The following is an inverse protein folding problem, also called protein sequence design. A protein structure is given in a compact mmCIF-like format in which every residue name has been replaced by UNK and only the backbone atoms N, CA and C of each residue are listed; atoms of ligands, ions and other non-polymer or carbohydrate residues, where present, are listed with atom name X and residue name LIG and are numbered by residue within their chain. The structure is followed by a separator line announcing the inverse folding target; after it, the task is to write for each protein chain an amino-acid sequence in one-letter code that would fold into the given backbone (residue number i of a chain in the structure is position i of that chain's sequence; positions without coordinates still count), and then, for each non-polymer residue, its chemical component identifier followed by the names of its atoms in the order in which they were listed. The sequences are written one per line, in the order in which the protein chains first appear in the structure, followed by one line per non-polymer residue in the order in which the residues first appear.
data_IF_962937357971
#
_entry.id   IF_962937357971
#
_cell.length_a   1.000
_cell.length_b   1.000
_cell.length_c   1.000
_cell.angle_alpha   90.00
_cell.angle_beta   90.00
_cell.angle_gamma   90.00
#
_symmetry.space_group_name_H-M   'P 1'
#
loop_
_entity.id
_entity.type
_entity.pdbx_description
1 polymer ?
#
# COMPACT_ATOMS: atom_id res chain seq x y z
N UNK A 1 -52.16 -28.75 -44.13
CA UNK A 1 -51.90 -27.34 -45.11
C UNK A 1 -51.97 -26.36 -43.75
N UNK A 2 -51.05 -25.51 -43.80
CA UNK A 2 -50.77 -23.52 -43.40
C UNK A 2 -51.24 -24.07 -41.47
N UNK A 3 -50.27 -23.27 -41.51
CA UNK A 3 -49.10 -22.24 -41.33
C UNK A 3 -49.18 -21.93 -39.65
N UNK A 4 -47.39 -21.29 -39.04
CA UNK A 4 -48.13 -20.57 -37.85
C UNK A 4 -48.66 -20.81 -36.55
N UNK A 5 -47.91 -20.20 -35.36
CA UNK A 5 -46.66 -19.28 -35.19
C UNK A 5 -46.30 -20.04 -33.94
N UNK A 6 -45.31 -19.42 -33.83
CA UNK A 6 -43.98 -19.70 -32.93
C UNK A 6 -43.88 -18.01 -32.12
N UNK A 7 -44.43 -18.13 -31.21
CA UNK A 7 -44.08 -16.50 -30.26
C UNK A 7 -43.07 -17.01 -29.64
N UNK A 8 -41.76 -16.85 -29.80
CA UNK A 8 -40.32 -16.50 -29.62
C UNK A 8 -40.38 -15.21 -29.08
N UNK A 9 -41.02 -14.93 -27.73
CA UNK A 9 -40.75 -13.63 -26.73
C UNK A 9 -38.99 -13.98 -26.55
N UNK A 10 -38.14 -13.10 -27.10
CA UNK A 10 -36.53 -12.70 -26.93
C UNK A 10 -37.15 -11.90 -26.13
N UNK A 11 -37.01 -12.20 -24.87
CA UNK A 11 -36.64 -10.80 -23.81
C UNK A 11 -35.15 -11.07 -23.73
N UNK A 12 -34.75 -9.82 -24.59
CA UNK A 12 -33.44 -9.32 -24.80
C UNK A 12 -33.46 -8.04 -23.15
N UNK A 13 -33.58 -9.26 -22.55
CA UNK A 13 -32.66 -8.52 -21.18
C UNK A 13 -31.42 -7.62 -21.75
N UNK A 14 -31.19 -6.57 -21.89
CA UNK A 14 -30.12 -5.92 -22.01
C UNK A 14 -28.96 -6.42 -20.63
N UNK A 15 -28.57 -7.32 -20.43
CA UNK A 15 -27.23 -7.30 -19.97
C UNK A 15 -26.50 -6.52 -19.82
N UNK A 16 -26.48 -5.67 -19.52
CA UNK A 16 -25.80 -4.26 -19.37
C UNK A 16 -24.34 -4.86 -18.92
N UNK A 17 -23.49 -4.77 -20.12
CA UNK A 17 -22.10 -5.13 -19.79
C UNK A 17 -21.78 -4.90 -18.33
N UNK A 18 -20.86 -5.52 -17.36
CA UNK A 18 -20.53 -5.27 -16.45
C UNK A 18 -19.88 -3.97 -16.75
N UNK A 19 -20.25 -2.90 -16.11
CA UNK A 19 -19.20 -1.08 -15.88
C UNK A 19 -17.60 -2.31 -15.79
N UNK A 20 -16.42 -1.89 -16.54
CA UNK A 20 -15.67 -2.45 -16.58
C UNK A 20 -14.87 -2.31 -14.67
N UNK A 21 -14.52 -2.88 -14.34
CA UNK A 21 -14.13 -2.60 -12.82
C UNK A 21 -13.29 -1.50 -13.41
N UNK A 22 -13.21 -0.56 -12.52
CA UNK A 22 -12.74 0.87 -12.81
C UNK A 22 -11.12 0.33 -12.75
N UNK A 23 -10.03 0.75 -14.15
CA UNK A 23 -9.32 0.27 -14.30
C UNK A 23 -8.41 1.60 -13.70
N UNK A 24 -6.61 1.25 -13.74
CA UNK A 24 -5.98 2.53 -13.36
C UNK A 24 -6.46 3.71 -14.36
N UNK A 25 -6.29 3.58 -15.53
CA UNK A 25 -6.65 4.41 -16.58
C UNK A 25 -7.68 5.29 -16.38
N UNK A 26 -8.92 4.74 -16.68
CA UNK A 26 -10.12 5.15 -16.49
C UNK A 26 -10.02 6.14 -15.26
N UNK A 27 -10.20 5.50 -13.96
CA UNK A 27 -9.98 6.56 -12.67
C UNK A 27 -9.02 7.40 -12.88
N UNK A 28 -7.50 7.41 -12.99
CA UNK A 28 -6.93 8.37 -13.56
C UNK A 28 -7.52 9.50 -13.71
N UNK A 29 -7.81 9.01 -16.08
CA UNK A 29 -8.24 10.17 -16.31
C UNK A 29 -9.52 11.00 -15.91
N UNK A 30 -10.15 10.22 -14.86
CA UNK A 30 -11.29 10.82 -14.34
C UNK A 30 -10.98 11.81 -13.24
N UNK A 31 -10.16 11.76 -12.54
CA UNK A 31 -9.53 12.20 -11.42
C UNK A 31 -8.77 13.45 -11.97
N UNK A 32 -8.24 13.55 -12.41
CA UNK A 32 -7.57 14.43 -13.45
C UNK A 32 -7.63 15.15 -14.27
N UNK A 33 -8.99 15.45 -15.17
CA UNK A 33 -9.16 15.41 -16.30
C UNK A 33 -9.29 17.07 -16.36
N UNK A 34 -8.92 17.77 -15.31
CA UNK A 34 -8.67 19.34 -15.29
C UNK A 34 -7.40 19.48 -15.84
N UNK A 35 -6.30 18.53 -15.90
CA UNK A 35 -5.13 18.92 -16.18
C UNK A 35 -4.24 18.13 -17.61
N UNK A 36 -4.31 18.99 -18.39
CA UNK A 36 -3.94 18.52 -19.67
C UNK A 36 -2.53 17.79 -19.81
N UNK A 37 -1.85 18.02 -19.11
CA UNK A 37 -0.84 16.98 -18.84
C UNK A 37 -0.76 15.92 -18.15
N UNK A 38 -2.11 15.14 -17.36
CA UNK A 38 -2.22 14.60 -16.65
C UNK A 38 -2.02 13.03 -17.81
N UNK A 39 -2.72 13.20 -18.71
CA UNK A 39 -3.49 12.27 -19.85
C UNK A 39 -2.09 11.11 -20.05
N UNK A 40 -1.40 12.14 -20.59
CA UNK A 40 0.38 11.11 -21.19
C UNK A 40 1.32 10.89 -19.79
N UNK A 41 0.68 10.90 -18.69
CA UNK A 41 1.38 10.78 -17.18
C UNK A 41 0.03 9.51 -16.83
N UNK A 42 -0.84 9.64 -16.91
CA UNK A 42 -1.27 8.12 -16.73
C UNK A 42 -1.41 6.96 -17.40
N UNK A 43 -1.18 7.55 -19.03
CA UNK A 43 -1.08 6.01 -19.95
C UNK A 43 0.22 5.74 -19.86
N UNK A 44 1.55 6.51 -19.41
CA UNK A 44 2.64 6.18 -19.09
C UNK A 44 2.77 4.87 -18.13
N UNK A 45 1.78 5.38 -16.60
CA UNK A 45 1.90 4.27 -15.82
C UNK A 45 1.18 3.39 -15.68
N UNK A 46 -0.17 3.53 -16.46
CA UNK A 46 -0.69 2.30 -17.15
C UNK A 46 0.14 1.12 -17.54
N UNK A 47 0.88 2.07 -19.00
CA UNK A 47 1.54 0.77 -19.71
C UNK A 47 2.47 0.44 -19.04
N UNK A 48 2.78 0.94 -18.06
CA UNK A 48 3.96 0.68 -17.08
C UNK A 48 3.89 -0.56 -16.19
N UNK A 49 3.00 -0.46 -16.03
CA UNK A 49 2.43 -1.35 -14.71
C UNK A 49 0.89 -1.96 -14.58
N UNK A 50 0.55 -1.84 -15.34
CA UNK A 50 -1.53 -2.11 -15.46
C UNK A 50 -1.86 -3.17 -17.15
N UNK A 51 -0.77 -2.65 -17.80
CA UNK A 51 -1.11 -3.02 -19.37
C UNK A 51 -1.34 -4.55 -19.70
N UNK A 52 -0.41 -5.66 -18.42
CA UNK A 52 -0.43 -6.79 -18.47
C UNK A 52 -1.87 -7.41 -17.59
N UNK A 53 -2.08 -6.69 -16.74
CA UNK A 53 -3.40 -7.06 -15.30
C UNK A 53 -4.04 -6.42 -15.84
N UNK A 54 -4.61 -5.82 -16.82
CA UNK A 54 -5.68 -4.39 -16.53
C UNK A 54 -7.47 -5.12 -15.83
N UNK A 55 -7.56 -6.30 -15.94
CA UNK A 55 -8.83 -6.87 -15.29
C UNK A 55 -8.10 -7.25 -13.63
N UNK A 56 -7.11 -7.24 -12.96
CA UNK A 56 -6.43 -7.49 -11.83
C UNK A 56 -6.68 -5.84 -10.88
N UNK A 57 -8.10 -5.98 -9.89
CA UNK A 57 -7.38 -4.75 -8.92
C UNK A 57 -6.56 -4.64 -8.33
N UNK A 58 -5.93 -5.90 -7.77
CA UNK A 58 -4.29 -5.54 -7.04
C UNK A 58 -3.56 -6.53 -8.04
N UNK A 59 -2.03 -5.68 -8.76
CA UNK A 59 -1.40 -6.58 -9.56
C UNK A 59 -0.33 -7.16 -8.64
N UNK A 60 0.53 -8.55 -8.80
CA UNK A 60 2.18 -8.41 -7.97
C UNK A 60 3.04 -8.11 -8.78
N UNK A 61 3.87 -7.19 -8.20
CA UNK A 61 4.74 -7.15 -8.49
C UNK A 61 6.60 -7.36 -7.95
N UNK A 62 7.24 -7.03 -8.76
CA UNK A 62 8.88 -7.04 -8.23
C UNK A 62 9.60 -6.11 -8.17
N UNK A 63 10.51 -5.61 -7.05
CA UNK A 63 11.28 -4.69 -6.52
C UNK A 63 11.78 -4.11 -7.69
N UNK A 64 12.31 -4.72 -8.99
CA UNK A 64 12.82 -4.27 -10.21
C UNK A 64 12.07 -3.13 -11.05
N UNK A 65 10.49 -3.93 -11.50
CA UNK A 65 9.50 -3.27 -12.22
C UNK A 65 9.51 -1.68 -11.84
N UNK A 66 9.96 -1.10 -10.72
CA UNK A 66 9.64 0.22 -10.07
C UNK A 66 10.97 0.73 -10.13
N UNK A 67 12.04 -0.46 -10.64
CA UNK A 67 13.34 0.63 -10.18
C UNK A 67 14.10 0.06 -8.90
N UNK A 68 13.37 -0.36 -8.03
CA UNK A 68 13.82 -0.88 -6.63
C UNK A 68 15.42 -1.64 -7.12
N UNK A 69 16.42 -1.70 -6.44
CA UNK A 69 17.26 -2.89 -6.56
C UNK A 69 16.67 -3.81 -6.06
N UNK A 70 16.98 -5.48 -6.29
CA UNK A 70 17.23 -6.27 -5.67
C UNK A 70 17.93 -6.72 -4.41
N UNK A 71 17.10 -7.17 -3.21
CA UNK A 71 17.13 -7.24 -1.52
C UNK A 71 17.16 -8.80 -1.25
N UNK A 72 17.90 -9.11 -0.57
CA UNK A 72 17.77 -10.58 0.18
C UNK A 72 16.83 -11.19 0.43
N UNK A 73 15.86 -9.65 1.37
CA UNK A 73 14.63 -9.60 2.22
C UNK A 73 13.36 -10.10 1.44
N UNK A 74 13.60 -9.94 0.17
CA UNK A 74 12.41 -9.71 -1.07
C UNK A 74 11.78 -10.73 -1.60
N UNK A 75 12.39 -12.40 -1.04
CA UNK A 75 11.61 -13.28 -0.83
C UNK A 75 10.84 -13.83 0.36
N UNK A 76 11.16 -12.69 1.80
CA UNK A 76 10.41 -13.38 2.76
C UNK A 76 8.75 -12.05 2.27
N UNK A 77 9.50 -10.87 1.28
CA UNK A 77 7.78 -10.09 1.34
C UNK A 77 7.46 -10.70 0.29
N UNK A 78 5.93 -9.94 0.48
CA UNK A 78 4.95 -10.13 -0.76
C UNK A 78 4.58 -8.56 -0.57
N UNK A 79 4.75 -8.61 -2.58
CA UNK A 79 4.85 -7.17 -3.40
C UNK A 79 3.65 -7.16 -3.99
N UNK A 80 2.96 -5.99 -3.75
CA UNK A 80 1.82 -5.65 -4.89
C UNK A 80 1.77 -4.38 -5.22
N UNK A 81 1.09 -4.04 -6.39
CA UNK A 81 0.99 -2.55 -6.58
C UNK A 81 -0.87 -2.48 -7.11
N UNK A 82 -1.81 -1.32 -7.05
CA UNK A 82 -3.04 -1.34 -6.45
C UNK A 82 -3.42 -0.49 -8.00
N UNK A 83 -4.37 -1.40 -8.83
CA UNK A 83 -4.94 -1.10 -9.78
C UNK A 83 -5.70 -0.16 -9.84
N UNK A 84 -6.90 -0.78 -8.39
CA UNK A 84 -8.22 0.13 -7.98
C UNK A 84 -7.81 0.34 -6.30
N UNK A 85 -7.53 1.61 -6.17
CA UNK A 85 -7.06 2.48 -4.80
C UNK A 85 -8.28 2.07 -3.49
N UNK A 86 -9.15 1.36 -3.72
CA UNK A 86 -9.69 0.75 -2.80
C UNK A 86 -9.78 -0.27 -2.11
N UNK A 87 -9.25 -1.11 -2.94
CA UNK A 87 -8.66 -2.56 -2.31
C UNK A 87 -7.50 -2.34 -1.46
N UNK A 88 -6.85 -0.60 -1.40
CA UNK A 88 -6.12 -0.73 -0.15
C UNK A 88 -6.41 0.04 1.18
N UNK A 89 -7.60 0.23 0.81
CA UNK A 89 -8.36 0.20 2.21
C UNK A 89 -8.75 -0.95 2.90
N UNK A 90 -9.17 -2.06 1.70
CA UNK A 90 -9.98 -3.31 2.18
C UNK A 90 -8.75 -4.05 2.50
N UNK A 91 -7.04 -3.72 2.46
CA UNK A 91 -5.98 -4.70 2.87
C UNK A 91 -5.33 -3.47 4.09
N UNK A 92 -5.67 -1.93 4.50
CA UNK A 92 -4.51 -1.49 4.96
C UNK A 92 -5.34 -0.44 6.46
N UNK A 93 -6.82 -0.09 5.61
CA UNK A 93 -7.29 0.59 6.88
C UNK A 93 -7.45 0.47 8.09
N UNK A 94 -8.12 -0.80 7.94
CA UNK A 94 -8.38 -0.96 9.60
C UNK A 94 -7.28 -1.88 10.72
N UNK A 95 -6.00 -2.28 9.70
CA UNK A 95 -4.58 -2.38 10.37
C UNK A 95 -3.83 -0.91 10.87
N UNK A 96 -4.22 0.15 9.96
CA UNK A 96 -3.93 1.30 10.39
C UNK A 96 -4.84 1.99 11.66
N UNK A 97 -6.00 1.55 11.92
CA UNK A 97 -6.76 1.99 12.70
C UNK A 97 -6.57 1.55 14.09
N UNK A 98 -6.33 -0.42 13.77
CA UNK A 98 -5.72 -1.24 15.08
C UNK A 98 -4.64 -0.61 16.02
N UNK A 99 -3.61 -0.16 14.81
CA UNK A 99 -2.26 0.12 15.01
C UNK A 99 -2.22 2.10 15.75
N UNK A 100 -3.22 2.34 15.29
CA UNK A 100 -3.44 3.72 15.80
C UNK A 100 -2.49 4.74 15.01
N UNK A 101 -2.97 4.04 13.63
CA UNK A 101 -1.92 5.08 13.14
C UNK A 101 -2.63 6.25 12.53
N UNK A 102 -4.11 6.12 12.15
CA UNK A 102 -4.89 6.65 11.72
C UNK A 102 -6.41 6.97 12.94
N UNK A 103 -6.71 7.81 12.98
CA UNK A 103 -8.15 8.24 13.32
C UNK A 103 -9.26 7.78 12.23
N UNK A 104 -10.33 6.99 12.79
CA UNK A 104 -11.94 6.77 11.44
C UNK A 104 -12.39 8.37 12.03
N UNK A 105 -12.17 9.26 12.85
CA UNK A 105 -13.03 10.71 12.61
C UNK A 105 -12.37 11.55 12.04
N UNK A 106 -10.62 11.24 11.54
CA UNK A 106 -9.89 12.25 10.56
C UNK A 106 -9.79 11.68 9.24
N UNK A 107 -9.40 10.29 9.17
CA UNK A 107 -9.58 9.74 7.46
C UNK A 107 -10.92 8.46 7.59
N UNK A 108 -11.73 8.64 6.49
CA UNK A 108 -12.19 7.54 6.21
C UNK A 108 -11.44 6.50 4.67
N UNK A 109 -12.03 5.37 4.85
CA UNK A 109 -11.08 4.44 3.86
C UNK A 109 -10.79 4.78 2.57
N UNK A 110 -11.96 5.83 2.14
CA UNK A 110 -12.08 6.47 0.43
C UNK A 110 -10.76 7.20 0.39
N UNK A 111 -10.40 8.47 1.76
CA UNK A 111 -9.07 9.22 1.72
C UNK A 111 -8.34 8.38 2.05
N UNK A 112 -7.86 7.17 2.41
CA UNK A 112 -7.11 6.35 2.69
C UNK A 112 -6.51 6.17 0.93
N UNK A 113 -7.69 5.66 0.60
CA UNK A 113 -7.13 4.92 -0.35
C UNK A 113 -6.53 6.03 -1.79
N UNK A 114 -6.64 7.28 -1.55
CA UNK A 114 -6.60 8.52 -2.70
C UNK A 114 -5.07 9.10 -1.66
N UNK A 115 -4.56 8.91 -0.47
CA UNK A 115 -3.47 9.76 -0.26
C UNK A 115 -2.15 9.14 0.44
N UNK A 116 -2.76 8.10 0.23
CA UNK A 116 -1.13 6.96 0.97
C UNK A 116 -0.75 6.40 -0.42
N UNK A 117 0.72 6.57 -0.53
CA UNK A 117 1.54 6.05 -1.68
C UNK A 117 1.82 4.71 -1.88
N UNK A 118 2.21 4.16 -0.44
CA UNK A 118 2.25 2.74 -0.03
C UNK A 118 2.50 2.48 1.39
N UNK A 119 2.03 0.90 1.79
CA UNK A 119 2.12 0.65 3.00
C UNK A 119 3.24 -0.70 3.34
N UNK A 120 3.49 -1.07 4.31
CA UNK A 120 4.09 -2.66 4.83
C UNK A 120 2.97 -2.62 5.89
N UNK A 121 2.39 -3.67 6.07
CA UNK A 121 1.87 -4.61 6.91
C UNK A 121 2.88 -5.84 7.68
N UNK A 122 3.69 -5.76 9.26
CA UNK A 122 4.22 -6.80 9.34
C UNK A 122 4.05 -7.60 10.31
N UNK A 123 4.38 -9.07 9.73
CA UNK A 123 3.86 -10.18 10.27
C UNK A 123 3.57 -10.36 11.48
N UNK A 124 4.32 -9.55 12.63
CA UNK A 124 4.22 -9.08 14.28
C UNK A 124 3.09 -8.91 14.76
N UNK A 125 2.56 -8.13 14.01
CA UNK A 125 1.44 -7.79 14.78
C UNK A 125 0.01 -8.02 14.30
N UNK A 126 -0.08 -9.47 12.97
CA UNK A 126 -0.95 -9.62 12.26
C UNK A 126 -2.11 -10.26 13.13
N UNK A 127 -1.68 -11.63 14.35
CA UNK A 127 -2.32 -12.17 15.05
C UNK A 127 -3.23 -11.71 16.28
N UNK A 128 -2.61 -10.42 16.91
CA UNK A 128 -3.42 -9.54 17.64
C UNK A 128 -4.19 -8.83 16.97
N UNK A 129 -4.11 -8.24 15.19
CA UNK A 129 -5.25 -7.75 14.60
C UNK A 129 -6.35 -8.50 14.08
N UNK A 130 -5.69 -9.49 13.87
CA UNK A 130 -6.79 -10.41 13.17
C UNK A 130 -8.06 -11.01 14.20
N UNK A 131 -7.23 -11.07 15.71
CA UNK A 131 -8.30 -11.02 16.49
C UNK A 131 -9.42 -10.19 16.99
N UNK A 132 -8.69 -8.88 17.24
CA UNK A 132 -9.20 -7.60 16.92
C UNK A 132 -10.21 -7.49 15.94
N UNK A 133 -10.02 -7.53 15.11
CA UNK A 133 -10.85 -7.53 13.50
C UNK A 133 -12.36 -8.48 13.92
N UNK A 134 -12.13 -9.58 14.32
CA UNK A 134 -13.54 -10.41 14.52
C UNK A 134 -13.66 -10.58 15.86
N UNK A 135 -13.41 -9.98 17.13
CA UNK A 135 -13.54 -10.62 18.24
C UNK A 135 -14.26 -8.77 18.76
N UNK A 136 -13.38 -7.84 18.64
CA UNK A 136 -13.69 -6.64 19.29
C UNK A 136 -14.80 -5.54 18.62
N UNK A 137 -15.92 -5.16 19.23
CA UNK A 137 -16.39 -4.15 18.61
C UNK A 137 -16.11 -3.21 17.57
N UNK A 138 -15.03 -2.52 18.19
CA UNK A 138 -14.78 -1.92 17.45
C UNK A 138 -13.92 -2.46 16.05
N UNK A 139 -13.20 -3.26 16.24
CA UNK A 139 -12.73 -4.04 14.90
C UNK A 139 -13.62 -4.40 14.11
N UNK A 140 -15.14 -5.13 14.16
CA UNK A 140 -16.07 -5.26 13.42
C UNK A 140 -16.47 -4.56 13.16
N UNK A 141 -16.66 -3.32 13.58
CA UNK A 141 -17.37 -1.97 12.99
C UNK A 141 -16.58 -1.23 12.33
N UNK A 142 -15.22 -1.18 12.30
CA UNK A 142 -14.37 -1.26 11.13
C UNK A 142 -14.35 -2.09 10.05
N UNK A 143 -14.60 -3.11 10.15
CA UNK A 143 -14.52 -4.20 9.01
C UNK A 143 -16.00 -3.54 7.80
N UNK A 144 -16.88 -3.65 8.87
CA UNK A 144 -18.31 -3.43 8.21
C UNK A 144 -18.18 -1.74 7.46
N UNK A 145 -17.56 -1.11 7.87
CA UNK A 145 -16.88 0.33 7.43
C UNK A 145 -16.82 0.44 6.02
N UNK A 146 -15.19 -0.46 5.87
CA UNK A 146 -14.84 -0.65 4.75
C UNK A 146 -15.72 -0.94 3.85
N UNK A 147 -15.72 -2.40 3.87
CA UNK A 147 -17.09 -2.98 3.06
C UNK A 147 -18.18 -2.80 2.30
N UNK A 148 -18.32 -1.07 3.62
CA UNK A 148 -19.76 -0.20 2.56
C UNK A 148 -19.08 0.85 2.32
N UNK A 149 -17.78 1.11 2.66
CA UNK A 149 -17.40 2.89 2.04
C UNK A 149 -16.64 2.42 0.67
N UNK A 150 -15.87 1.54 0.98
CA UNK A 150 -14.87 1.05 -0.52
C UNK A 150 -15.36 -0.37 -1.02
N UNK A 151 -16.67 -0.54 -0.63
CA UNK A 151 -17.34 -1.16 -1.65
C UNK A 151 -15.95 -2.83 -1.76
N UNK A 152 -15.09 -3.19 -0.96
CA UNK A 152 -14.31 -4.24 -1.41
C UNK A 152 -14.01 -4.82 0.14
N UNK A 153 -13.92 -6.34 0.10
CA UNK A 153 -13.61 -7.55 1.27
C UNK A 153 -12.23 -7.05 2.16
N UNK A 154 -12.59 -6.77 3.35
CA UNK A 154 -11.72 -6.41 4.43
C UNK A 154 -10.82 -8.01 4.15
N UNK A 155 -9.32 -7.82 3.94
CA UNK A 155 -8.16 -8.93 3.63
C UNK A 155 -7.97 -9.75 4.84
N UNK A 156 -7.75 -10.94 4.78
CA UNK A 156 -7.38 -12.14 5.43
C UNK A 156 -5.76 -12.13 5.92
N UNK A 157 -5.55 -11.15 6.80
CA UNK A 157 -3.76 -10.91 6.49
C UNK A 157 -3.00 -12.49 7.12
N UNK A 158 -3.34 -12.79 8.27
CA UNK A 158 -3.06 -14.25 8.25
C UNK A 158 -2.53 -14.92 7.25
N UNK A 159 -3.79 -15.29 7.09
CA UNK A 159 -3.37 -15.84 5.28
C UNK A 159 -2.05 -15.63 4.25
N UNK A 160 -2.42 -14.22 4.22
CA UNK A 160 -1.81 -13.18 3.28
C UNK A 160 -0.52 -13.44 3.81
N UNK A 161 -0.27 -13.13 5.07
CA UNK A 161 1.54 -13.13 5.24
C UNK A 161 1.73 -14.63 5.71
N UNK A 162 0.99 -15.44 5.56
CA UNK A 162 1.62 -16.89 5.95
C UNK A 162 2.60 -17.43 5.05
N UNK A 163 3.85 -17.52 6.12
CA UNK A 163 5.46 -17.58 5.72
C UNK A 163 6.48 -16.37 5.69
N UNK A 164 5.58 -15.66 5.56
CA UNK A 164 5.93 -14.21 5.30
C UNK A 164 6.74 -13.29 6.47
N UNK A 165 7.61 -12.38 6.38
CA UNK A 165 7.68 -11.23 7.08
C UNK A 165 7.25 -9.95 7.21
N UNK A 166 6.89 -9.80 5.63
CA UNK A 166 5.99 -8.62 5.81
C UNK A 166 5.44 -8.43 3.96
N UNK A 167 3.71 -7.55 4.17
CA UNK A 167 3.48 -7.37 2.73
C UNK A 167 3.68 -6.25 2.79
N UNK A 168 3.63 -5.39 1.56
CA UNK A 168 4.42 -3.96 0.77
C UNK A 168 3.20 -4.30 -0.36
N UNK A 169 2.38 -3.16 -0.12
CA UNK A 169 1.16 -2.81 -1.43
C UNK A 169 2.16 -1.17 -1.53
N UNK A 170 1.88 -1.23 -3.26
CA UNK A 170 2.12 0.14 -3.91
C UNK A 170 0.76 0.72 -4.29
N UNK A 171 0.68 2.25 -3.83
CA UNK A 171 -0.31 2.62 -4.74
C UNK A 171 0.17 3.74 -5.40
N UNK A 172 0.23 3.92 -6.64
CA UNK A 172 0.25 4.90 -7.77
C UNK A 172 -0.20 5.99 -7.69
N UNK A 173 -2.03 6.01 -7.41
CA UNK A 173 -2.65 6.97 -7.29
C UNK A 173 -2.20 8.32 -6.46
N UNK A 174 -1.89 7.93 -5.11
CA UNK A 174 -1.26 9.14 -4.62
C UNK A 174 -0.11 10.00 -5.11
N UNK A 175 0.43 9.24 -5.39
CA UNK A 175 1.52 9.79 -5.74
C UNK A 175 1.66 10.87 -7.59
N UNK A 176 0.38 9.92 -8.37
CA UNK A 176 -0.06 11.27 -9.39
C UNK A 176 -0.39 11.91 -9.10
N UNK A 177 -1.56 12.35 -7.99
CA UNK A 177 -2.40 13.80 -7.44
C UNK A 177 -1.29 14.57 -6.95
N UNK A 178 0.00 14.26 -6.79
CA UNK A 178 1.13 15.58 -6.56
C UNK A 178 0.95 16.33 -7.54
N UNK A 179 1.67 17.72 -7.24
CA UNK A 179 1.25 18.94 -8.04
C UNK A 179 1.76 18.94 -8.98
N UNK A 180 3.15 18.44 -8.98
CA UNK A 180 4.49 18.30 -9.78
C UNK A 180 4.82 16.99 -10.92
N UNK A 181 3.61 15.97 -10.53
CA UNK A 181 3.66 14.66 -10.63
C UNK A 181 4.27 14.15 -12.28
N UNK A 182 5.26 13.48 -12.79
CA UNK A 182 5.65 13.23 -13.75
C UNK A 182 5.95 11.46 -13.36
N UNK A 183 5.82 11.23 -14.86
CA UNK A 183 5.74 9.59 -14.97
C UNK A 183 7.38 8.94 -13.98
N UNK A 184 8.52 9.79 -14.04
CA UNK A 184 9.46 9.25 -13.37
C UNK A 184 9.19 9.92 -11.97
N UNK A 185 8.71 10.97 -11.54
CA UNK A 185 8.96 11.12 -10.00
C UNK A 185 7.90 10.26 -9.78
N UNK A 186 6.79 9.60 -10.35
CA UNK A 186 5.68 8.69 -9.99
C UNK A 186 6.45 7.37 -9.74
N UNK A 187 7.03 7.03 -10.40
CA UNK A 187 8.17 5.89 -10.55
C UNK A 187 9.34 5.93 -9.50
N UNK A 188 9.85 7.21 -9.60
CA UNK A 188 11.02 7.23 -8.38
C UNK A 188 10.33 7.14 -6.86
N UNK A 189 9.12 7.33 -6.89
CA UNK A 189 8.44 7.45 -5.41
C UNK A 189 8.04 6.19 -4.99
N UNK A 190 7.27 5.68 -5.96
CA UNK A 190 7.45 3.99 -5.70
C UNK A 190 8.36 2.94 -5.25
N UNK A 191 9.75 3.34 -6.07
CA UNK A 191 10.97 3.09 -5.13
C UNK A 191 11.53 3.27 -4.23
N UNK A 192 11.15 4.59 -3.79
CA UNK A 192 11.47 5.31 -2.76
C UNK A 192 10.88 4.47 -1.45
N UNK A 193 9.53 4.38 -1.72
CA UNK A 193 8.74 3.35 -0.48
C UNK A 193 8.49 1.99 -0.82
N UNK A 194 9.18 1.40 -1.49
CA UNK A 194 9.78 -0.44 -1.50
C UNK A 194 10.84 -0.23 -0.53
N UNK A 195 11.92 0.88 -1.09
CA UNK A 195 13.21 0.53 -0.31
C UNK A 195 12.77 0.67 1.27
N UNK A 196 12.00 1.69 1.58
CA UNK A 196 11.65 2.25 3.10
C UNK A 196 10.66 1.13 3.78
N UNK A 197 9.74 0.67 3.31
CA UNK A 197 8.96 -0.72 3.62
C UNK A 197 9.71 -1.49 3.66
N UNK A 198 10.51 -2.11 3.05
CA UNK A 198 11.53 -2.97 2.90
C UNK A 198 12.79 -3.21 4.42
N UNK A 199 13.04 -1.94 4.97
CA UNK A 199 13.94 -1.43 5.99
C UNK A 199 12.62 -2.10 7.32
N UNK A 200 11.83 -1.71 6.97
CA UNK A 200 10.66 -2.00 8.26
C UNK A 200 10.33 -3.60 8.47
N UNK A 201 10.91 -4.19 7.26
CA UNK A 201 10.33 -5.79 6.87
C UNK A 201 11.69 -6.24 7.89
N UNK A 202 12.61 -5.58 7.25
CA UNK A 202 14.39 -5.78 8.17
C UNK A 202 14.62 -5.49 9.46
N UNK A 203 13.10 -4.91 9.60
CA UNK A 203 13.74 -4.52 11.50
C UNK A 203 13.35 -5.04 11.95
N UNK A 204 11.90 -6.01 11.38
CA UNK A 204 11.01 -7.23 12.24
C UNK A 204 11.92 -8.93 11.81
N UNK A 205 12.42 -9.18 10.48
CA UNK A 205 13.39 -10.29 10.51
C UNK A 205 14.36 -10.41 11.11
N UNK A 206 15.34 -9.04 11.47
CA UNK A 206 16.39 -8.90 11.96
C UNK A 206 15.95 -7.88 13.83
N UNK A 207 16.38 -9.03 14.47
CA UNK A 207 16.07 -7.76 16.10
C UNK A 207 17.01 -7.46 16.90
N UNK A 208 18.13 -7.41 15.83
CA UNK A 208 19.48 -6.67 16.52
C UNK A 208 19.57 -5.77 15.28
N UNK A 209 19.01 -5.46 13.94
CA UNK A 209 18.96 -4.62 13.29
C UNK A 209 17.74 -3.07 13.90
N UNK A 210 16.98 -3.90 14.68
CA UNK A 210 16.12 -3.28 15.17
C UNK A 210 16.48 -2.19 16.51
N UNK A 211 16.78 -2.66 17.06
CA UNK A 211 17.81 -2.45 18.39
C UNK A 211 19.14 -1.45 18.16
N UNK A 212 19.04 -1.66 16.86
CA UNK A 212 20.21 -0.94 16.60
C UNK A 212 19.92 1.02 15.83
N UNK A 213 18.48 0.21 15.13
CA UNK A 213 17.94 1.65 14.61
C UNK A 213 17.24 2.58 15.60
N UNK A 214 15.91 1.48 16.80
CA UNK A 214 16.38 2.53 17.94
C UNK A 214 17.16 3.37 18.55
N UNK A 215 18.46 2.73 19.06
CA UNK A 215 19.69 3.27 19.54
C UNK A 215 20.11 4.42 18.56
N UNK A 216 20.19 4.49 17.45
CA UNK A 216 20.63 5.62 16.16
C UNK A 216 19.25 6.58 16.65
N UNK A 217 18.69 6.74 16.40
CA UNK A 217 17.36 7.36 17.08
C UNK A 217 17.55 8.49 18.19
N UNK A 218 18.09 7.34 19.33
CA UNK A 218 18.00 8.23 20.79
C UNK A 218 19.12 8.91 20.73
N UNK A 219 20.49 8.20 20.00
CA UNK A 219 21.43 9.43 20.28
C UNK A 219 21.41 10.59 19.45
N UNK A 220 20.14 10.52 18.49
CA UNK A 220 20.06 12.14 18.11
C UNK A 220 19.95 13.17 18.78
N UNK A 221 21.13 14.27 18.30
CA UNK A 221 20.38 15.62 19.17
C UNK A 221 18.96 16.21 19.42
N UNK A 222 18.49 16.78 20.26
CA UNK A 222 17.13 17.36 20.09
C UNK A 222 16.72 18.29 18.89
N UNK A 223 17.84 18.90 18.40
CA UNK A 223 17.75 19.82 16.91
C UNK A 223 17.48 19.23 15.91
N UNK A 224 18.21 18.16 15.92
CA UNK A 224 17.94 17.20 14.34
C UNK A 224 16.62 15.94 14.56
N UNK A 225 15.98 15.65 15.74
CA UNK A 225 14.64 14.89 16.29
C UNK A 225 13.57 15.92 15.69
N UNK A 226 13.93 17.40 16.15
CA UNK A 226 12.61 18.07 16.05
C UNK A 226 12.50 18.72 14.54
N UNK A 227 13.65 18.39 13.49
CA UNK A 227 13.74 18.48 12.05
C UNK A 227 12.79 17.43 11.67
N UNK A 228 13.16 15.86 12.17
CA UNK A 228 12.23 14.55 11.51
C UNK A 228 10.65 14.97 12.02
N UNK A 229 10.47 15.27 13.77
CA UNK A 229 8.93 15.31 14.33
C UNK A 229 8.34 16.80 13.10
N UNK A 230 8.81 17.74 12.73
CA UNK A 230 8.10 18.97 11.92
C UNK A 230 8.12 18.54 10.65
N UNK A 231 9.16 17.46 10.02
CA UNK A 231 8.87 17.07 8.64
C UNK A 231 7.70 15.97 8.00
N UNK A 232 7.43 15.10 9.24
CA UNK A 232 6.75 13.83 9.05
C UNK A 232 5.59 13.69 10.64
N UNK A 233 4.88 14.97 10.66
CA UNK A 233 4.37 15.16 12.13
C UNK A 233 2.91 14.09 12.16
N UNK A 234 2.82 13.39 11.14
CA UNK A 234 2.02 11.92 11.35
C UNK A 234 1.96 10.85 12.33
N UNK A 235 4.05 10.85 12.51
CA UNK A 235 4.19 9.67 13.09
C UNK A 235 4.25 9.84 14.69
N UNK A 236 4.04 9.24 15.59
CA UNK A 236 4.37 8.85 16.93
C UNK A 236 5.81 8.88 17.68
N UNK A 237 6.63 10.10 17.12
CA UNK A 237 7.93 10.23 17.47
C UNK A 237 8.60 9.94 18.86
N UNK A 238 7.46 10.18 19.67
CA UNK A 238 7.54 9.43 20.73
C UNK A 238 7.41 8.34 21.71
N UNK A 239 7.11 7.35 20.73
CA UNK A 239 7.14 5.67 20.61
C UNK A 239 9.03 5.33 20.36
N UNK A 240 9.54 5.33 21.26
CA UNK A 240 10.95 5.15 20.41
C UNK A 240 11.28 3.66 19.36
N UNK A 241 10.56 2.78 19.23
CA UNK A 241 10.26 1.92 18.69
C UNK A 241 9.90 2.22 17.13
N UNK A 242 9.13 2.98 17.07
CA UNK A 242 8.18 3.78 15.97
C UNK A 242 9.53 5.21 16.06
N UNK A 243 10.19 5.99 16.36
CA UNK A 243 10.64 6.42 15.87
C UNK A 243 12.39 6.65 15.10
N UNK A 244 12.57 5.21 15.63
CA UNK A 244 13.81 3.96 15.32
C UNK A 244 13.08 4.14 14.30
N UNK A 245 12.25 3.59 13.80
CA UNK A 245 11.96 2.85 12.46
C UNK A 245 11.72 3.54 11.30
N UNK A 246 10.99 4.58 11.51
CA UNK A 246 10.76 5.68 10.34
C UNK A 246 12.12 6.81 10.44
N UNK A 247 13.05 6.95 11.21
CA UNK A 247 14.05 7.66 10.95
C UNK A 247 15.27 6.85 10.32
N UNK A 248 15.61 5.85 10.62
CA UNK A 248 16.37 4.94 9.93
C UNK A 248 15.39 4.18 8.18
N UNK A 249 14.36 4.24 8.22
CA UNK A 249 13.13 4.23 6.68
C UNK A 249 14.27 5.53 5.77
N UNK A 250 13.31 6.89 6.69
CA UNK A 250 13.93 7.91 6.02
C UNK A 250 15.44 8.01 5.54
N UNK A 251 16.00 7.83 5.95
CA UNK A 251 17.66 7.76 6.47
C UNK A 251 18.12 7.02 4.95
N UNK A 252 17.67 5.73 4.48
CA UNK A 252 18.18 5.03 3.97
C UNK A 252 17.23 4.20 2.76
N UNK A 253 15.96 5.13 3.01
CA UNK A 253 15.03 4.54 1.42
C UNK A 253 15.95 5.22 -0.01
N UNK A 254 16.96 6.03 0.25
CA UNK A 254 17.82 6.23 -1.03
C UNK A 254 18.87 5.98 -1.56
N UNK A 255 19.33 4.87 -0.27
CA UNK A 255 20.70 4.42 -0.11
C UNK A 255 20.42 3.10 0.05
N UNK A 256 19.27 1.98 -0.63
CA UNK A 256 19.01 0.61 -0.13
C UNK A 256 20.72 -0.22 0.53
N UNK A 257 22.08 0.20 -0.53
CA UNK A 257 23.05 -0.29 -0.55
C UNK A 257 23.10 -0.42 0.86
N UNK A 258 23.26 0.71 1.53
CA UNK A 258 23.69 0.61 2.92
C UNK A 258 23.29 0.21 3.99
N UNK A 259 21.94 -0.84 3.79
CA UNK A 259 21.14 -1.66 4.57
C UNK A 259 22.25 -2.86 4.54
N UNK A 260 22.32 -3.35 3.63
CA UNK A 260 23.12 -4.33 3.76
C UNK A 260 24.13 -4.75 4.67
N UNK A 261 24.96 -4.02 4.79
CA UNK A 261 26.11 -3.66 6.33
C UNK A 261 25.88 -4.10 7.47
N UNK A 262 24.05 -3.47 7.73
CA UNK A 262 23.80 -3.79 9.04
C UNK A 262 23.26 -5.17 9.46
N UNK A 263 22.62 -5.66 7.87
CA UNK A 263 21.89 -6.74 7.88
C UNK A 263 22.64 -7.79 7.54
N UNK A 264 23.76 -7.98 7.28
CA UNK A 264 25.16 -9.07 6.72
C UNK A 264 24.54 -10.14 7.65
N UNK A 265 24.71 -10.13 8.99
CA UNK A 265 24.45 -11.17 9.77
C UNK A 265 23.29 -11.82 10.26
N UNK A 266 22.06 -10.79 9.63
CA UNK A 266 20.46 -11.40 10.16
C UNK A 266 20.37 -12.91 8.99
N UNK A 267 19.82 -13.91 10.03
CA UNK A 267 19.56 -15.14 9.46
C UNK A 267 18.28 -15.14 8.99
N UNK A 268 18.03 -14.18 8.36
CA UNK A 268 15.86 -14.06 7.78
C UNK A 268 15.70 -15.53 7.51
N UNK A 269 14.55 -15.72 8.73
CA UNK A 269 14.01 -16.73 8.55
C UNK A 269 12.24 -17.29 7.74
#
# INVERSE_FOLDING_TARGET
MKYLLLLLVSFNVFAAAPEPASDFLSLCKTTLQNNPKSLPLCETIHQKFFLANKTQDITPITPSQVGAPAAPIDDKIQFFMFNDPNYLSGIAYCYFVYRNWISPAEIGPDSLAMSASGFSILNEDVKAYQKWLNTQTAGKNCKARVEKEAEVTVADLELSLKGRVALIGLNPYASIHTPDATADSVIKDMALTINHERIHAYQVACPEFEKWSIKEWEKLPSATKNVYIKKYPSYTWSIPKIAGREYIGFLYEGMPEKISEHVKNCKIK
#
